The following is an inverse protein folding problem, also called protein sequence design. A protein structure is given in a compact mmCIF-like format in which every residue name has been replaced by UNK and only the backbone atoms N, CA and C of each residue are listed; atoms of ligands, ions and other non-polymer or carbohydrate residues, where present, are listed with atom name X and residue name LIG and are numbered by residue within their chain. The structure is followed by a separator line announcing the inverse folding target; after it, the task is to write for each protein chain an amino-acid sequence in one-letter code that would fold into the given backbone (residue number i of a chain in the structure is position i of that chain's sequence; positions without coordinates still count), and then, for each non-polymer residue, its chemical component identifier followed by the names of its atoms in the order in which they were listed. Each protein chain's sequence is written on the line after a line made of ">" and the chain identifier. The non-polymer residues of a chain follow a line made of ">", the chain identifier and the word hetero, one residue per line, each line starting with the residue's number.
data_IF_634790227327
#
_entry.id   IF_634790227327
#
_cell.length_a   1.000
_cell.length_b   1.000
_cell.length_c   1.000
_cell.angle_alpha   90.00
_cell.angle_beta   90.00
_cell.angle_gamma   90.00
#
_symmetry.space_group_name_H-M   'P 1'
#
loop_
_entity.id
_entity.type
_entity.pdbx_description
1 polymer ?
#
# COMPACT_ATOMS: atom_id res chain seq x y z
N UNK A 1 3.95 -17.13 19.84
CA UNK A 1 4.29 -15.67 19.99
C UNK A 1 2.67 -14.93 19.46
N UNK A 2 2.51 -14.05 19.99
CA UNK A 2 1.65 -13.16 19.98
C UNK A 2 1.97 -12.44 18.69
N UNK A 3 0.85 -12.14 17.28
CA UNK A 3 1.65 -10.94 16.37
C UNK A 3 1.37 -9.67 17.05
N UNK A 4 2.52 -8.44 16.64
CA UNK A 4 2.54 -7.39 17.13
C UNK A 4 1.67 -6.82 15.87
N UNK A 5 0.32 -5.76 15.51
CA UNK A 5 -0.06 -5.34 14.65
C UNK A 5 -0.08 -3.80 15.16
N UNK A 6 0.36 -3.43 14.31
CA UNK A 6 0.06 -1.67 14.69
C UNK A 6 -0.86 -1.11 14.68
N UNK A 7 -1.65 -0.59 15.18
CA UNK A 7 -2.62 -0.08 15.62
C UNK A 7 -2.87 1.20 14.22
N UNK A 8 -3.42 1.04 12.74
CA UNK A 8 -3.26 2.03 12.29
C UNK A 8 -5.21 2.44 12.15
N UNK A 9 -5.17 3.67 12.33
CA UNK A 9 -7.03 3.89 11.77
C UNK A 9 -7.09 3.30 10.47
N UNK A 10 -8.66 2.65 10.48
CA UNK A 10 -9.16 1.98 8.92
C UNK A 10 -9.50 3.62 7.98
N UNK A 11 -9.29 3.23 6.94
CA UNK A 11 -10.14 4.23 6.19
C UNK A 11 -10.37 3.30 4.66
N UNK A 12 -11.83 4.02 4.60
CA UNK A 12 -12.11 3.12 3.16
C UNK A 12 -12.09 4.36 2.13
N UNK A 13 -11.48 4.34 0.64
CA UNK A 13 -11.39 5.28 -0.02
C UNK A 13 -12.47 4.93 -0.77
N UNK A 14 -12.89 5.88 -1.90
CA UNK A 14 -13.72 6.62 -2.34
C UNK A 14 -13.70 5.63 -3.32
N UNK A 15 -14.95 4.51 -3.97
CA UNK A 15 -15.00 3.33 -4.21
C UNK A 15 -14.73 3.90 -5.99
N UNK A 16 -14.29 2.93 -6.90
CA UNK A 16 -14.59 2.81 -8.47
C UNK A 16 -13.64 4.48 -8.83
N UNK A 17 -12.66 5.16 -7.98
CA UNK A 17 -11.75 5.88 -8.18
C UNK A 17 -10.56 6.14 -8.42
N UNK A 18 -9.90 4.55 -8.06
CA UNK A 18 -8.61 4.61 -7.98
C UNK A 18 -7.18 5.15 -7.51
N UNK A 19 -8.12 5.17 -5.96
CA UNK A 19 -7.59 6.68 -4.71
C UNK A 19 -7.11 6.01 -3.90
N UNK A 20 -6.80 4.28 -3.79
CA UNK A 20 -5.83 3.55 -3.05
C UNK A 20 -4.70 3.67 -2.66
N UNK A 21 -3.75 4.43 -3.61
CA UNK A 21 -2.74 5.45 -3.27
C UNK A 21 -2.49 6.35 -2.11
N UNK A 22 -3.69 7.17 -2.56
CA UNK A 22 -3.63 8.61 -1.63
C UNK A 22 -4.26 8.16 -0.34
N UNK A 23 -5.05 6.94 -0.74
CA UNK A 23 -6.20 6.67 0.96
C UNK A 23 -4.86 5.75 1.66
N UNK A 24 -3.86 4.83 1.05
CA UNK A 24 -2.98 4.33 1.70
C UNK A 24 -1.97 5.16 2.55
N UNK A 25 -1.62 6.52 1.80
CA UNK A 25 -1.31 7.16 2.22
C UNK A 25 -2.01 8.08 3.48
N UNK A 26 -2.69 8.24 3.26
CA UNK A 26 -3.99 9.03 4.56
C UNK A 26 -3.99 7.84 6.12
N UNK A 27 -3.88 6.88 5.73
CA UNK A 27 -3.69 5.38 6.42
C UNK A 27 -2.36 5.65 7.44
N UNK A 28 -1.02 6.31 6.75
CA UNK A 28 -0.21 6.27 7.08
C UNK A 28 0.09 7.36 8.27
N UNK A 29 -0.21 8.67 7.22
CA UNK A 29 -0.70 9.59 7.89
C UNK A 29 -1.16 9.91 8.91
N UNK A 30 -2.86 9.57 9.34
CA UNK A 30 -3.59 9.98 10.26
C UNK A 30 -2.54 8.76 11.41
N UNK A 31 -1.64 7.60 11.00
CA UNK A 31 -0.87 6.99 12.20
C UNK A 31 -0.16 8.13 12.73
N UNK A 32 0.31 8.55 12.35
CA UNK A 32 1.30 9.91 12.85
C UNK A 32 0.91 10.78 12.95
N UNK A 33 -0.63 11.24 13.03
CA UNK A 33 -1.65 12.23 14.00
C UNK A 33 -1.51 13.38 12.63
N UNK A 34 -1.54 13.40 11.57
CA UNK A 34 -1.71 14.31 10.55
C UNK A 34 -2.76 13.83 9.66
N UNK A 35 -3.55 14.88 9.60
CA UNK A 35 -4.99 14.78 9.61
C UNK A 35 -5.12 15.68 7.82
N UNK A 36 -4.87 14.73 6.73
CA UNK A 36 -5.32 15.03 5.55
C UNK A 36 -6.64 14.55 5.15
N UNK A 37 -7.30 15.39 4.16
CA UNK A 37 -8.87 14.29 3.55
C UNK A 37 -7.69 13.57 2.42
N UNK A 38 -8.77 12.73 1.82
CA UNK A 38 -8.52 11.63 0.74
C UNK A 38 -8.20 13.02 -0.41
N UNK A 39 -8.96 13.65 -0.51
CA UNK A 39 -9.26 15.23 -1.75
C UNK A 39 -8.23 15.94 -2.09
N UNK A 40 -7.44 16.13 -0.57
CA UNK A 40 -6.18 16.95 -0.68
C UNK A 40 -5.05 16.40 -1.11
N UNK A 41 -4.64 14.51 -0.77
CA UNK A 41 -3.76 14.07 -0.91
C UNK A 41 -3.96 13.42 -2.35
N UNK A 42 -5.49 12.79 -3.29
CA UNK A 42 -5.27 12.85 -4.43
C UNK A 42 -5.07 14.07 -5.26
N UNK A 43 -4.66 15.09 -5.03
CA UNK A 43 -4.35 16.24 -4.97
C UNK A 43 -2.89 16.34 -4.60
N UNK A 44 -2.49 16.30 -3.96
CA UNK A 44 -0.91 16.23 -3.44
C UNK A 44 0.01 15.51 -4.34
N UNK A 45 -0.73 14.31 -4.27
CA UNK A 45 0.14 12.68 -4.98
C UNK A 45 0.27 13.01 -6.66
N UNK A 46 -0.46 13.94 -7.09
CA UNK A 46 -0.75 13.88 -8.73
C UNK A 46 -1.11 12.64 -9.48
N UNK A 47 -2.36 12.30 -8.51
CA UNK A 47 -3.19 11.68 -9.03
C UNK A 47 -3.73 11.94 -10.84
N UNK A 48 -3.98 10.23 -11.32
CA UNK A 48 -4.31 10.28 -12.67
C UNK A 48 -5.44 9.36 -12.84
N UNK A 49 -6.63 9.88 -13.53
CA UNK A 49 -7.71 9.12 -13.81
C UNK A 49 -7.67 7.62 -14.55
N UNK A 50 -6.60 7.36 -15.46
CA UNK A 50 -6.22 6.25 -15.77
C UNK A 50 -5.27 5.24 -15.25
N UNK A 51 -4.41 6.25 -14.41
CA UNK A 51 -2.91 5.79 -14.26
C UNK A 51 -2.71 5.87 -12.40
N UNK A 52 -3.74 5.93 -11.54
CA UNK A 52 -3.73 6.13 -10.38
C UNK A 52 -2.66 7.11 -9.72
N UNK A 53 -1.77 6.38 -8.97
CA UNK A 53 -0.60 7.15 -7.87
C UNK A 53 0.28 6.26 -8.24
N UNK A 54 1.66 6.63 -8.74
CA UNK A 54 2.85 6.09 -8.61
C UNK A 54 3.69 6.36 -6.96
N UNK A 55 4.76 5.46 -6.86
CA UNK A 55 5.51 5.65 -5.60
C UNK A 55 5.80 7.24 -5.80
N UNK A 56 6.38 7.60 -6.85
CA UNK A 56 7.04 8.65 -6.86
C UNK A 56 5.49 10.42 -6.52
N UNK A 57 4.60 10.14 -6.91
CA UNK A 57 3.75 10.76 -6.20
C UNK A 57 3.38 10.58 -4.50
N UNK A 58 3.36 9.33 -4.07
CA UNK A 58 3.55 9.19 -2.80
C UNK A 58 4.77 9.65 -1.88
N UNK A 59 5.60 9.58 -2.26
CA UNK A 59 6.95 10.10 -1.77
C UNK A 59 6.97 11.85 -1.79
N UNK A 60 6.11 12.62 -3.10
CA UNK A 60 6.49 13.66 -3.21
C UNK A 60 5.63 14.71 -2.28
N UNK A 61 4.11 13.86 -1.79
CA UNK A 61 3.57 14.51 -1.05
C UNK A 61 3.56 13.97 0.25
N UNK A 62 3.99 12.94 1.26
CA UNK A 62 4.83 12.94 2.58
C UNK A 62 6.05 13.58 2.38
N UNK A 63 6.78 13.62 1.65
CA UNK A 63 8.19 15.13 1.98
C UNK A 63 7.82 16.29 1.97
N UNK A 64 6.54 16.66 1.20
CA UNK A 64 6.05 17.58 1.41
C UNK A 64 5.23 18.10 2.75
N UNK A 65 5.18 17.17 3.53
CA UNK A 65 4.49 17.36 4.95
C UNK A 65 5.86 16.72 6.29
N UNK A 66 7.29 16.82 5.42
CA UNK A 66 7.76 16.62 6.21
C UNK A 66 8.57 15.48 6.95
N UNK A 67 7.96 14.44 5.75
CA UNK A 67 8.61 12.96 6.34
C UNK A 67 9.67 12.46 5.27
N UNK A 68 10.96 11.53 6.03
CA UNK A 68 11.45 11.10 4.87
C UNK A 68 10.87 9.66 4.34
N UNK A 69 11.32 9.48 3.27
CA UNK A 69 10.62 8.04 2.75
C UNK A 69 11.67 7.53 1.55
N UNK A 70 11.60 6.21 2.23
CA UNK A 70 12.34 4.75 1.55
C UNK A 70 11.62 4.08 0.54
N UNK A 71 12.18 4.24 -0.52
CA UNK A 71 11.65 3.17 -1.55
C UNK A 71 12.43 1.65 -1.70
N UNK A 72 12.11 0.68 -1.64
CA UNK A 72 12.80 -0.35 -2.24
C UNK A 72 12.03 -1.31 -2.70
N UNK A 73 12.56 -1.47 -4.40
CA UNK A 73 12.39 -3.23 -4.66
C UNK A 73 12.29 -4.34 -4.55
N UNK A 74 12.40 -5.46 -4.65
CA UNK A 74 13.12 -6.74 -4.81
C UNK A 74 13.23 -7.00 -3.18
N UNK A 75 11.94 -6.57 -2.66
CA UNK A 75 11.85 -6.65 -1.20
C UNK A 75 11.63 -7.95 -0.64
N UNK A 76 12.06 -8.22 0.53
CA UNK A 76 11.29 -9.55 1.36
C UNK A 76 10.46 -9.13 2.62
N UNK A 77 9.76 -10.32 3.30
CA UNK A 77 9.21 -10.16 3.96
C UNK A 77 10.17 -9.55 5.69
N UNK A 78 11.59 -10.20 5.31
CA UNK A 78 12.13 -9.37 6.43
C UNK A 78 12.54 -8.57 6.46
N UNK A 79 12.28 -7.44 5.40
CA UNK A 79 12.58 -5.82 5.15
C UNK A 79 11.11 -5.16 5.79
N UNK A 80 10.11 -6.11 5.56
CA UNK A 80 8.79 -5.38 5.91
C UNK A 80 9.46 -5.15 7.57
N UNK A 81 9.46 -6.84 7.85
CA UNK A 81 9.19 -6.75 9.46
C UNK A 81 10.59 -5.85 10.02
N UNK A 82 11.47 -5.31 9.69
CA UNK A 82 12.53 -4.49 10.10
C UNK A 82 11.86 -2.64 10.15
N UNK A 83 10.82 -2.42 8.96
CA UNK A 83 10.13 -1.16 9.54
C UNK A 83 8.92 -1.65 10.97
N UNK A 84 8.22 -2.47 10.83
CA UNK A 84 7.40 -3.05 11.21
C UNK A 84 7.44 -2.98 13.27
N UNK A 85 9.34 -3.51 13.25
CA UNK A 85 9.71 -3.46 14.37
C UNK A 85 9.88 -1.98 14.96
N UNK A 86 10.47 -0.95 14.29
CA UNK A 86 10.65 0.23 14.47
C UNK A 86 8.95 0.98 14.51
N UNK A 87 8.06 -0.03 14.58
CA UNK A 87 6.61 0.75 14.58
C UNK A 87 6.03 1.52 13.02
N UNK A 88 7.09 1.36 12.14
CA UNK A 88 6.74 1.80 10.80
C UNK A 88 5.47 0.81 9.94
N UNK A 89 4.84 1.11 9.67
CA UNK A 89 3.89 0.58 9.12
C UNK A 89 4.13 0.95 7.33
N UNK A 90 4.24 -0.22 6.26
CA UNK A 90 4.96 0.25 4.86
C UNK A 90 3.89 0.05 4.03
N UNK A 91 3.71 0.72 2.97
CA UNK A 91 2.71 0.73 2.07
C UNK A 91 3.34 -0.23 1.09
N UNK A 92 2.83 -0.88 -0.20
CA UNK A 92 2.89 -2.23 -0.84
C UNK A 92 1.87 -1.76 -1.76
N UNK A 93 2.30 -2.30 -3.16
CA UNK A 93 1.49 -2.60 -4.23
C UNK A 93 1.59 -3.75 -4.47
N UNK A 94 0.05 -4.23 -4.78
CA UNK A 94 -0.09 -5.83 -5.57
C UNK A 94 -1.18 -6.20 -5.89
N UNK A 95 -1.02 -7.19 -7.08
CA UNK A 95 -2.19 -7.24 -8.34
C UNK A 95 -3.40 -8.05 -7.67
N UNK A 96 -4.41 -7.60 -7.67
CA UNK A 96 -5.98 -8.05 -7.14
C UNK A 96 -6.34 -9.21 -7.71
N UNK A 97 -6.45 -9.25 -9.16
CA UNK A 97 -6.68 -10.30 -9.81
C UNK A 97 -6.54 -11.88 -9.54
N UNK A 98 -7.02 -12.80 -9.64
CA UNK A 98 -6.79 -14.08 -9.39
C UNK A 98 -6.94 -14.80 -7.82
N UNK A 99 -7.46 -13.95 -7.01
CA UNK A 99 -7.09 -14.35 -5.64
C UNK A 99 -8.89 -14.94 -5.56
N UNK A 100 -8.66 -15.79 -4.32
CA UNK A 100 -10.47 -16.34 -4.10
C UNK A 100 -11.07 -15.46 -2.71
N UNK A 101 -10.59 -14.75 -2.00
CA UNK A 101 -10.54 -13.89 -1.44
C UNK A 101 -10.87 -12.43 -1.78
N UNK A 102 -10.90 -12.13 -3.33
CA UNK A 102 -10.98 -10.95 -3.16
C UNK A 102 -12.19 -10.66 -4.54
N UNK A 103 -13.01 -10.01 -3.69
CA UNK A 103 -14.78 -9.82 -4.82
C UNK A 103 -14.27 -9.62 -5.91
N UNK A 104 -14.96 -9.67 -6.86
CA UNK A 104 -14.58 -10.14 -8.03
C UNK A 104 -14.56 -8.55 -8.50
N UNK A 105 -13.22 -8.19 -8.95
CA UNK A 105 -13.03 -6.72 -9.57
C UNK A 105 -13.09 -7.43 -11.10
N UNK A 106 -14.16 -6.90 -12.04
CA UNK A 106 -14.37 -6.76 -13.20
C UNK A 106 -12.54 -6.39 -13.98
N UNK A 107 -12.08 -5.11 -13.17
CA UNK A 107 -10.90 -4.62 -13.43
C UNK A 107 -9.47 -5.54 -12.69
N UNK A 108 -8.32 -6.12 -13.57
CA UNK A 108 -7.15 -6.94 -12.83
C UNK A 108 -6.31 -5.67 -12.85
N UNK A 109 -5.92 -5.09 -11.86
CA UNK A 109 -5.26 -4.07 -12.07
C UNK A 109 -3.98 -3.44 -10.04
N UNK A 110 -2.78 -2.82 -10.03
CA UNK A 110 -2.26 -2.70 -8.94
C UNK A 110 -3.33 -2.33 -8.14
N UNK A 111 -2.88 -2.61 -6.64
CA UNK A 111 -3.58 -1.66 -5.71
C UNK A 111 -2.45 -1.26 -4.65
N UNK A 112 -3.27 -0.73 -3.81
CA UNK A 112 -1.94 -0.02 -3.05
C UNK A 112 -3.05 -0.52 -1.04
N UNK A 113 -2.13 -1.12 -0.18
CA UNK A 113 -2.49 -1.43 1.00
C UNK A 113 -1.04 -0.80 1.54
N UNK A 114 -1.70 -0.74 3.47
CA UNK A 114 -0.77 -0.45 4.02
C UNK A 114 -0.36 -2.09 4.92
N UNK A 115 0.30 -2.29 5.09
CA UNK A 115 1.36 -3.56 5.83
C UNK A 115 1.07 -3.08 7.77
N UNK A 116 0.40 -3.74 8.05
CA UNK A 116 0.19 -3.25 9.65
C UNK A 116 1.06 -4.36 10.67
N UNK A 117 1.62 -6.04 9.77
CA UNK A 117 1.82 -7.29 10.50
C UNK A 117 2.45 -8.26 9.96
N UNK A 118 2.99 -8.64 10.64
CA UNK A 118 3.74 -10.37 9.82
C UNK A 118 3.37 -11.13 10.97
N UNK A 119 2.89 -12.90 10.71
CA UNK A 119 3.37 -13.72 11.48
C UNK A 119 3.98 -14.64 10.73
N UNK A 120 4.28 -16.07 11.45
CA UNK A 120 5.01 -16.84 10.21
C UNK A 120 4.16 -17.19 8.98
N UNK A 121 3.01 -17.23 9.15
CA UNK A 121 2.30 -17.82 8.04
C UNK A 121 1.38 -16.54 7.19
N UNK A 122 1.29 -15.39 8.07
CA UNK A 122 0.16 -14.34 7.62
C UNK A 122 0.94 -13.08 6.92
N UNK A 123 0.37 -12.34 6.38
CA UNK A 123 0.60 -11.14 6.15
C UNK A 123 -0.99 -10.03 6.76
N UNK A 124 -0.53 -9.30 7.38
CA UNK A 124 -2.47 -8.29 7.60
C UNK A 124 -1.69 -6.79 7.24
N UNK A 125 -3.12 -6.31 6.37
CA UNK A 125 -2.71 -5.48 5.01
C UNK A 125 -4.00 -4.36 6.29
N UNK A 126 -3.83 -3.54 6.33
CA UNK A 126 -5.21 -2.23 6.00
C UNK A 126 -5.13 -1.91 4.78
N UNK A 127 -6.22 -2.13 4.54
CA UNK A 127 -7.15 -2.30 2.98
C UNK A 127 -8.05 -1.58 2.48
N UNK A 128 -7.75 -0.07 1.96
CA UNK A 128 -8.51 1.22 2.02
C UNK A 128 -9.91 0.29 0.95
N UNK A 129 -9.75 -0.08 -0.09
CA UNK A 129 -10.84 -0.54 -0.72
C UNK A 129 -11.97 -1.17 0.42
N UNK A 130 -11.49 -2.05 1.03
CA UNK A 130 -12.52 -2.61 2.00
C UNK A 130 -12.75 -1.92 3.54
N UNK A 131 -11.93 -0.84 3.62
CA UNK A 131 -12.07 -0.21 5.21
C UNK A 131 -11.85 -1.06 6.23
N UNK A 132 -10.73 -2.10 6.12
CA UNK A 132 -10.63 -2.96 6.89
C UNK A 132 -9.37 -4.16 6.98
N UNK A 133 -8.69 -4.58 7.96
CA UNK A 133 -7.60 -5.41 7.95
C UNK A 133 -7.95 -6.18 7.53
N UNK A 134 -6.97 -6.81 6.28
CA UNK A 134 -7.57 -7.85 4.95
C UNK A 134 -5.98 -8.69 5.61
N UNK A 135 -6.37 -10.07 6.16
CA UNK A 135 -5.08 -10.90 6.76
C UNK A 135 -4.77 -12.10 5.69
N UNK A 136 -4.00 -12.27 4.57
CA UNK A 136 -3.48 -13.13 3.57
C UNK A 136 -2.07 -13.95 3.91
N UNK A 137 -2.55 -15.00 3.40
CA UNK A 137 -1.27 -16.06 3.65
C UNK A 137 0.01 -15.40 2.88
N UNK A 138 1.08 -15.33 3.34
CA UNK A 138 2.36 -15.19 2.81
C UNK A 138 2.62 -15.81 1.60
N UNK A 139 2.52 -17.22 1.39
CA UNK A 139 3.02 -17.56 0.26
C UNK A 139 1.84 -16.78 -1.16
N UNK A 140 0.57 -17.11 -0.67
CA UNK A 140 -0.27 -16.45 -1.93
C UNK A 140 -0.12 -14.90 -2.33
N UNK A 141 0.26 -13.92 -0.96
CA UNK A 141 1.16 -12.69 -1.21
C UNK A 141 2.39 -12.32 -2.21
N UNK A 142 3.17 -13.31 -1.94
CA UNK A 142 4.18 -12.82 -2.62
C UNK A 142 3.53 -13.17 -4.16
N UNK A 143 3.15 -14.20 -4.74
CA UNK A 143 2.64 -14.36 -5.94
C UNK A 143 1.89 -12.98 -6.95
N UNK A 144 1.59 -12.36 -6.03
CA UNK A 144 0.54 -11.10 -6.23
C UNK A 144 1.29 -9.50 -6.23
N UNK A 145 2.46 -9.73 -5.39
CA UNK A 145 3.14 -8.49 -4.77
C UNK A 145 4.00 -8.12 -5.80
N UNK A 146 3.42 -7.60 -6.57
CA UNK A 146 3.99 -6.59 -8.17
C UNK A 146 3.19 -5.88 -8.32
N UNK A 147 3.63 -4.75 -9.05
CA UNK A 147 2.81 -3.67 -10.08
C UNK A 147 3.49 -3.77 -11.32
N UNK A 148 2.91 -2.66 -12.24
CA UNK A 148 3.56 -2.61 -13.02
C UNK A 148 3.12 -0.63 -13.58
N UNK A 149 3.93 -0.51 -14.47
CA UNK A 149 3.79 1.31 -15.28
C UNK A 149 3.37 1.13 -16.07
N UNK A 150 2.33 2.19 -16.49
CA UNK A 150 1.85 2.33 -17.48
C UNK A 150 0.26 1.63 -17.30
N UNK A 151 -0.81 1.47 -18.87
CA UNK A 151 -1.79 0.83 -19.12
C UNK A 151 -1.93 -0.69 -19.13
N UNK A 152 -0.64 -0.85 -19.61
CA UNK A 152 -0.41 -2.74 -19.27
C UNK A 152 0.71 -2.92 -19.13
N UNK A 153 0.59 -4.30 -19.25
CA UNK A 153 1.95 -5.41 -18.67
C UNK A 153 2.70 -5.89 -19.28
N UNK A 154 3.56 -5.01 -19.54
CA UNK A 154 4.73 -5.21 -20.10
C UNK A 154 6.17 -5.71 -19.19
N UNK A 155 7.09 -6.94 -19.66
CA UNK A 155 8.06 -7.31 -18.76
C UNK A 155 9.24 -5.86 -18.26
N UNK A 156 9.04 -5.43 -19.24
CA UNK A 156 10.22 -4.39 -18.62
C UNK A 156 9.38 -3.33 -17.53
N UNK A 157 8.59 -3.06 -17.66
CA UNK A 157 7.63 -2.36 -16.64
C UNK A 157 7.17 -2.90 -15.06
N UNK A 158 7.33 -4.04 -14.99
CA UNK A 158 7.21 -4.81 -13.83
C UNK A 158 7.90 -3.94 -12.44
N UNK A 159 7.18 -3.98 -11.58
CA UNK A 159 7.87 -3.32 -10.57
C UNK A 159 7.43 -4.62 -9.13
N UNK A 160 8.57 -5.28 -8.81
CA UNK A 160 8.67 -6.07 -7.94
C UNK A 160 8.91 -5.82 -6.45
N UNK A 161 7.87 -6.43 -5.94
CA UNK A 161 7.86 -6.52 -4.45
C UNK A 161 8.57 -4.89 -3.69
N UNK A 162 7.89 -4.40 -4.27
CA UNK A 162 8.14 -2.61 -4.14
C UNK A 162 7.84 -2.42 -2.08
N UNK A 163 8.26 -1.78 -1.56
CA UNK A 163 7.79 -1.10 -0.65
C UNK A 163 8.36 0.32 -0.48
N UNK A 164 7.49 0.99 0.58
CA UNK A 164 7.44 2.97 0.78
C UNK A 164 7.31 2.52 2.38
N UNK A 165 8.22 3.09 2.52
CA UNK A 165 8.56 3.35 3.96
C UNK A 165 8.27 4.55 4.45
N UNK A 166 7.33 5.19 5.17
CA UNK A 166 7.24 6.78 5.61
C UNK A 166 7.59 6.65 6.75
N UNK A 167 8.51 8.04 6.96
CA UNK A 167 9.03 8.02 8.97
C UNK A 167 9.57 9.33 9.06
N UNK A 168 9.56 9.35 10.71
CA UNK A 168 9.88 10.84 10.62
C UNK A 168 11.73 11.12 10.84
#
# INVERSE_FOLDING_TARGET
>A
MSVKILKVKPFQETLHSSYCGPASLKIVLDYYGIKKTEKELVKMTGWDKDLGVDEKGIKKAAEALGFKVKIKNNSSYSDIQKWLDKGIPVIVDWFTRGRKDYPDSETADGHSSVVTGLDDKFIYLQDPEIGKIRKLDKEDFKRVWFDFKGKYIKPNGLIIRQIIAIYK
#
